data_IF_296382823992
#
_entry.id   IF_296382823992
#
_cell.length_a   1.000
_cell.length_b   1.000
_cell.length_c   1.000
_cell.angle_alpha   90.00
_cell.angle_beta   90.00
_cell.angle_gamma   90.00
#
_symmetry.space_group_name_H-M   'P 1'
#
loop_
_entity.id
_entity.type
_entity.pdbx_description
1 polymer ?
#
# COMPACT_ATOMS: atom_id res chain seq x y z
N UNK A 1 -6.58 -6.43 -6.75
CA UNK A 1 -7.37 -6.00 -7.82
C UNK A 1 -8.25 -7.10 -8.42
N UNK A 2 -7.99 -8.58 -8.19
CA UNK A 2 -8.88 -9.22 -9.12
C UNK A 2 -9.56 -10.25 -7.72
N UNK A 3 -8.60 -10.42 -6.54
CA UNK A 3 -9.46 -11.28 -5.76
C UNK A 3 -11.19 -10.40 -5.22
N UNK A 4 -11.85 -11.77 -5.12
CA UNK A 4 -13.58 -10.83 -4.70
C UNK A 4 -14.26 -12.30 -4.20
N UNK A 5 -15.25 -12.16 -3.12
CA UNK A 5 -15.98 -13.36 -1.93
C UNK A 5 -17.29 -12.90 -2.06
N UNK A 6 -17.88 -14.27 -2.73
CA UNK A 6 -18.86 -13.75 -2.49
C UNK A 6 -19.76 -13.37 -1.36
N UNK A 7 -20.81 -12.57 -1.04
CA UNK A 7 -20.90 -11.47 0.11
C UNK A 7 -22.61 -11.71 -0.11
N UNK A 8 -23.47 -11.44 1.38
CA UNK A 8 -24.13 -11.31 1.44
C UNK A 8 -24.83 -9.75 1.61
N UNK A 9 -26.43 -9.78 1.30
CA UNK A 9 -26.16 -7.64 1.35
C UNK A 9 -26.23 -7.27 3.11
N UNK A 10 -26.32 -7.94 4.01
CA UNK A 10 -26.27 -7.35 5.28
C UNK A 10 -25.00 -7.04 4.93
N UNK A 11 -23.73 -7.96 4.89
CA UNK A 11 -22.69 -7.57 5.13
C UNK A 11 -22.25 -6.13 3.62
N UNK A 12 -22.13 -5.95 2.69
CA UNK A 12 -22.60 -5.37 1.98
C UNK A 12 -22.99 -3.60 2.21
N UNK A 13 -23.91 -3.94 3.18
CA UNK A 13 -24.57 -2.51 3.74
C UNK A 13 -23.25 -2.35 5.53
N UNK A 14 -22.98 -2.76 5.73
CA UNK A 14 -21.81 -2.47 6.54
C UNK A 14 -20.48 -2.14 5.83
N UNK A 15 -19.99 -2.82 5.31
CA UNK A 15 -19.13 -2.92 4.29
C UNK A 15 -18.93 -2.43 2.87
N UNK A 16 -19.29 -1.52 2.44
CA UNK A 16 -19.19 -0.92 1.36
C UNK A 16 -18.03 -1.04 0.32
N UNK A 17 -18.20 -1.07 -1.06
CA UNK A 17 -16.49 -0.79 -2.26
C UNK A 17 -16.21 -2.49 -2.12
N UNK A 18 -16.70 -3.49 -1.88
CA UNK A 18 -16.32 -4.79 -1.86
C UNK A 18 -14.93 -5.05 -1.21
N UNK A 19 -14.65 -4.65 -0.30
CA UNK A 19 -13.08 -4.49 0.55
C UNK A 19 -12.24 -5.87 0.23
N UNK A 20 -11.37 -5.67 -0.06
CA UNK A 20 -10.90 -6.98 0.78
C UNK A 20 -9.97 -7.21 1.72
N UNK A 21 -9.26 -5.96 1.64
CA UNK A 21 -8.45 -5.32 2.38
C UNK A 21 -6.85 -6.46 1.94
N UNK A 22 -6.20 -6.80 1.43
CA UNK A 22 -5.22 -7.13 0.63
C UNK A 22 -3.81 -5.91 0.88
N UNK A 23 -3.58 -6.37 1.97
CA UNK A 23 -2.74 -5.19 2.85
C UNK A 23 -1.44 -5.40 2.19
N UNK A 24 -0.75 -4.53 1.76
CA UNK A 24 0.81 -4.82 1.86
C UNK A 24 1.64 -3.76 2.41
N UNK A 25 2.50 -3.92 3.64
CA UNK A 25 3.33 -2.83 3.88
C UNK A 25 4.57 -2.73 3.00
N UNK A 26 4.83 -1.39 3.02
CA UNK A 26 6.41 -1.47 2.43
C UNK A 26 7.17 -0.57 3.33
N UNK A 27 8.06 -0.08 3.04
CA UNK A 27 9.36 0.63 3.94
C UNK A 27 9.76 -0.13 5.31
N UNK A 28 9.30 1.08 6.02
CA UNK A 28 9.87 0.79 7.87
C UNK A 28 11.59 0.89 8.03
N UNK A 29 11.60 1.11 9.58
CA UNK A 29 12.89 0.51 9.78
C UNK A 29 13.46 -0.33 10.34
N UNK A 30 14.16 -1.40 10.47
CA UNK A 30 14.24 -2.42 10.90
C UNK A 30 15.08 -1.87 12.34
N UNK A 31 14.54 -2.90 13.66
CA UNK A 31 15.42 -2.79 15.01
C UNK A 31 17.00 -2.80 14.96
N UNK A 32 17.51 -2.95 13.70
CA UNK A 32 19.25 -2.39 13.89
C UNK A 32 19.20 -0.99 13.47
N UNK A 33 18.01 0.24 13.26
CA UNK A 33 17.86 1.25 13.07
C UNK A 33 18.51 1.34 11.28
N UNK A 34 18.54 0.32 10.92
CA UNK A 34 18.28 0.42 9.52
C UNK A 34 17.20 0.32 8.57
N UNK A 35 17.14 1.40 7.05
CA UNK A 35 15.77 1.31 6.50
C UNK A 35 15.71 0.15 5.83
N UNK A 36 14.63 -0.23 5.59
CA UNK A 36 14.12 -1.28 5.32
C UNK A 36 13.90 -0.77 3.52
N UNK A 37 13.58 0.26 3.13
CA UNK A 37 13.33 0.79 2.05
C UNK A 37 13.99 -0.18 0.57
N UNK A 38 13.34 -0.94 0.03
CA UNK A 38 14.01 -1.27 -1.28
C UNK A 38 13.85 -0.92 -2.75
N UNK A 39 14.21 -1.03 -3.44
CA UNK A 39 13.97 -0.95 -4.60
C UNK A 39 12.26 -1.61 -5.31
N UNK A 40 11.86 -2.79 -4.68
CA UNK A 40 10.68 -3.00 -4.74
C UNK A 40 9.99 -2.22 -4.05
N UNK A 41 10.00 -1.57 -2.92
CA UNK A 41 8.90 -0.45 -2.33
C UNK A 41 8.35 0.65 -3.38
N UNK A 42 9.70 1.12 -3.84
CA UNK A 42 8.79 2.17 -4.76
C UNK A 42 8.37 1.06 -6.38
N UNK A 43 8.98 0.23 -6.47
CA UNK A 43 7.85 -0.88 -7.48
C UNK A 43 6.30 -0.95 -7.22
N UNK A 44 6.48 -1.45 -6.27
CA UNK A 44 5.16 -1.43 -5.17
C UNK A 44 3.83 -0.19 -5.70
N UNK A 45 5.10 1.00 -5.44
CA UNK A 45 3.55 2.08 -5.31
C UNK A 45 3.53 2.58 -6.90
N UNK A 46 4.84 2.17 -7.62
CA UNK A 46 4.76 2.43 -9.39
C UNK A 46 3.42 1.75 -9.92
N UNK A 47 3.31 0.48 -9.36
CA UNK A 47 1.95 0.43 -9.88
C UNK A 47 0.57 1.08 -10.03
N UNK A 48 0.28 2.04 -9.03
CA UNK A 48 -0.78 3.05 -9.34
C UNK A 48 -0.06 4.01 -10.52
N UNK A 49 0.88 4.24 -11.02
CA UNK A 49 1.72 5.02 -12.30
C UNK A 49 1.11 4.25 -13.17
N UNK A 50 2.12 2.80 -13.22
CA UNK A 50 1.61 1.44 -14.40
C UNK A 50 0.21 1.46 -14.60
N UNK A 51 -0.49 0.95 -13.88
CA UNK A 51 -1.68 0.56 -13.98
C UNK A 51 -3.00 1.39 -13.75
N UNK A 52 -2.81 2.43 -13.14
CA UNK A 52 -3.53 3.35 -12.52
C UNK A 52 -3.96 3.27 -10.93
N UNK A 53 -4.77 4.14 -10.41
CA UNK A 53 -5.15 4.20 -9.23
C UNK A 53 -5.54 2.68 -9.13
N UNK A 54 -5.92 2.48 -7.51
CA UNK A 54 -6.63 1.40 -6.78
C UNK A 54 -6.84 1.22 -5.73
N UNK A 55 -8.25 0.94 -5.31
CA UNK A 55 -8.29 0.64 -3.65
C UNK A 55 -7.42 -0.57 -3.25
N UNK A 56 -6.96 -1.99 -3.92
CA UNK A 56 -6.72 -3.14 -4.04
C UNK A 56 -5.36 -3.55 -4.67
N UNK A 57 -3.85 -3.81 -4.70
CA UNK A 57 -4.13 -4.07 -3.00
C UNK A 57 -3.89 -2.80 -2.08
N UNK A 58 -3.96 -2.53 -0.69
CA UNK A 58 -4.07 -1.89 -0.04
C UNK A 58 -2.66 -0.93 0.99
N UNK A 59 -1.91 -0.13 -0.36
CA UNK A 59 -0.78 -0.18 0.04
C UNK A 59 -0.22 0.70 1.13
N UNK A 60 0.18 0.18 2.48
CA UNK A 60 0.61 0.92 3.42
C UNK A 60 1.98 1.30 3.62
N UNK A 61 2.50 2.48 4.00
CA UNK A 61 3.69 3.03 3.99
C UNK A 61 3.70 2.89 5.66
N UNK A 62 5.00 2.05 5.99
CA UNK A 62 5.28 2.26 7.62
C UNK A 62 6.21 3.64 7.37
N UNK A 63 5.68 4.42 7.97
CA UNK A 63 7.01 5.74 7.52
C UNK A 63 7.38 5.93 8.73
N UNK A 64 8.28 6.64 8.76
CA UNK A 64 9.30 6.79 10.18
C UNK A 64 10.18 8.35 9.43
N UNK A 65 10.40 8.99 10.26
CA UNK A 65 11.00 10.29 9.57
C UNK A 65 12.65 9.69 9.53
N UNK A 66 13.23 8.91 10.08
CA UNK A 66 14.23 8.18 9.22
C UNK A 66 14.53 7.98 8.01
N UNK A 67 13.19 7.26 7.25
CA UNK A 67 13.23 6.98 5.81
C UNK A 67 14.22 7.70 4.84
N UNK A 68 14.51 7.24 4.18
CA UNK A 68 15.37 7.96 2.73
C UNK A 68 14.33 9.00 2.46
N UNK A 69 15.45 10.46 2.11
CA UNK A 69 14.47 11.24 1.37
C UNK A 69 13.86 11.33 0.07
N UNK A 70 14.36 10.62 -0.82
CA UNK A 70 14.21 9.84 -2.09
C UNK A 70 12.80 8.94 -2.11
N UNK A 71 12.80 7.97 -0.90
CA UNK A 71 11.53 7.46 -0.80
C UNK A 71 10.10 8.13 0.01
N UNK A 72 10.79 9.12 0.71
CA UNK A 72 9.60 9.75 1.32
C UNK A 72 8.75 11.63 0.26
N UNK A 73 9.72 11.40 -0.71
CA UNK A 73 9.30 12.39 -1.65
C UNK A 73 8.21 11.53 -2.50
N UNK A 74 9.00 10.71 -3.06
CA UNK A 74 8.22 9.51 -4.47
C UNK A 74 6.72 9.48 -3.63
N UNK A 75 6.82 8.63 -2.23
CA UNK A 75 5.45 8.05 -1.63
C UNK A 75 4.73 9.17 -1.40
N UNK A 76 5.16 10.38 -1.10
CA UNK A 76 4.30 11.94 -1.37
C UNK A 76 3.37 11.90 -2.46
N UNK A 77 4.63 12.07 -3.98
CA UNK A 77 4.13 12.52 -5.03
C UNK A 77 3.12 10.99 -5.46
N UNK A 78 2.93 10.27 -4.87
CA UNK A 78 1.83 8.99 -5.60
C UNK A 78 0.36 8.98 -4.78
N UNK A 79 0.76 9.65 -3.39
CA UNK A 79 -0.70 10.12 -2.59
C UNK A 79 -1.66 10.91 -3.24
#
# INVERSE_FOLDING_TARGET
>A
RMVKFARIESYNQLFSGDPVWATVDVAGIGMDGRSQVTKTCFRFLHTLENMGPSPEPNLTVLYSSNLPEAFKKYAAHIS
#
